data_IF_434405262697
#
_entry.id   IF_434405262697
#
_cell.length_a   1.000
_cell.length_b   1.000
_cell.length_c   1.000
_cell.angle_alpha   90.00
_cell.angle_beta   90.00
_cell.angle_gamma   90.00
#
_symmetry.space_group_name_H-M   'P 1'
#
loop_
_entity.id
_entity.type
_entity.pdbx_description
1 polymer ?
#
# COMPACT_ATOMS: atom_id res chain seq x y z
N UNK A 1 2.55 -16.94 -2.31
CA UNK A 1 1.07 -16.51 -2.29
C UNK A 1 1.40 -15.07 -3.15
N UNK A 2 0.17 -14.94 -4.30
CA UNK A 2 -0.32 -13.55 -4.53
C UNK A 2 -0.61 -12.31 -4.06
N UNK A 3 0.17 -11.65 -3.62
CA UNK A 3 -1.00 -10.31 -2.60
C UNK A 3 -2.40 -10.00 -3.59
N UNK A 4 -3.90 -9.88 -3.06
CA UNK A 4 -4.88 -9.58 -3.24
C UNK A 4 -5.32 -7.98 -3.33
N UNK A 5 -5.35 -7.45 -4.40
CA UNK A 5 -5.50 -5.88 -4.12
C UNK A 5 -7.01 -5.37 -4.70
N UNK A 6 -7.29 -4.67 -3.46
CA UNK A 6 -8.71 -4.23 -3.80
C UNK A 6 -8.85 -3.38 -5.38
N UNK A 7 -9.61 -2.69 -6.13
CA UNK A 7 -10.14 -1.72 -7.17
C UNK A 7 -9.38 -0.48 -6.95
N UNK A 8 -9.07 -0.26 -5.22
CA UNK A 8 -8.45 1.23 -5.17
C UNK A 8 -7.22 0.76 -4.50
N UNK A 9 -6.59 -0.30 -4.54
CA UNK A 9 -5.49 -0.20 -3.89
C UNK A 9 -4.67 -0.07 -5.88
N UNK A 10 -5.53 -1.04 -6.47
CA UNK A 10 -4.76 -1.31 -8.11
C UNK A 10 -4.96 0.00 -9.18
N UNK A 11 -6.06 0.97 -8.96
CA UNK A 11 -6.06 2.65 -9.18
C UNK A 11 -4.63 3.40 -8.40
N UNK A 12 -4.53 3.16 -7.29
CA UNK A 12 -3.79 3.42 -6.39
C UNK A 12 -1.87 3.28 -6.94
N UNK A 13 -1.59 1.65 -7.63
CA UNK A 13 -0.62 1.23 -7.76
C UNK A 13 -0.25 2.28 -9.07
N UNK A 14 -1.67 2.18 -10.20
CA UNK A 14 -1.65 2.75 -11.68
C UNK A 14 -1.20 3.80 -11.37
N UNK A 15 -1.37 4.77 -10.53
CA UNK A 15 -0.88 6.20 -10.24
C UNK A 15 -2.21 7.17 -10.87
N UNK A 16 -3.28 6.52 -10.53
CA UNK A 16 -4.45 7.79 -10.69
C UNK A 16 -4.75 8.62 -9.26
N UNK A 17 -3.87 8.53 -8.45
CA UNK A 17 -3.77 9.14 -7.21
C UNK A 17 -2.63 9.49 -7.12
N UNK A 18 -2.01 9.95 -8.10
CA UNK A 18 -0.54 10.34 -8.05
C UNK A 18 0.29 9.97 -7.94
N UNK A 19 1.93 10.14 -8.50
CA UNK A 19 3.29 9.85 -8.11
C UNK A 19 3.58 9.38 -7.12
N UNK A 20 2.92 10.37 -5.53
CA UNK A 20 3.99 10.02 -4.37
C UNK A 20 2.68 8.87 -4.00
N UNK A 21 1.36 8.67 -3.97
CA UNK A 21 0.74 7.75 -3.38
C UNK A 21 0.80 6.43 -4.60
N UNK A 22 1.61 6.33 -5.89
CA UNK A 22 1.71 5.17 -6.52
C UNK A 22 3.31 4.43 -6.10
N UNK A 23 4.14 5.29 -5.73
CA UNK A 23 5.24 5.06 -5.19
C UNK A 23 5.34 4.57 -3.58
N UNK A 24 4.57 4.81 -3.06
CA UNK A 24 3.87 4.55 -1.09
C UNK A 24 3.72 3.11 -1.67
N UNK A 25 2.43 2.85 -2.94
CA UNK A 25 1.70 1.79 -3.05
C UNK A 25 2.85 0.81 -3.30
N UNK A 26 3.50 1.26 -4.45
CA UNK A 26 4.87 0.16 -4.77
C UNK A 26 5.58 -0.38 -3.26
N UNK A 27 6.06 0.04 -2.59
CA UNK A 27 6.51 -0.27 -0.90
C UNK A 27 5.66 -1.25 -0.38
N UNK A 28 4.29 -0.68 0.10
CA UNK A 28 3.25 -1.78 0.48
C UNK A 28 3.20 -2.90 -0.47
N UNK A 29 3.44 -2.83 -1.52
CA UNK A 29 2.77 -4.31 -1.88
C UNK A 29 3.94 -5.03 -1.86
N UNK A 30 5.13 -4.47 -2.21
CA UNK A 30 6.43 -5.34 -2.43
C UNK A 30 6.78 -6.20 -0.74
N UNK A 31 6.59 -5.28 -0.04
CA UNK A 31 6.52 -5.17 1.56
C UNK A 31 5.59 -6.50 2.14
N UNK A 32 4.55 -6.63 1.23
CA UNK A 32 3.49 -7.92 1.48
C UNK A 32 3.44 -8.81 1.49
N UNK A 33 4.00 -8.78 -0.05
CA UNK A 33 4.66 -10.04 -0.95
C UNK A 33 6.01 -10.74 -0.48
N UNK A 34 6.84 -9.84 0.74
CA UNK A 34 8.05 -10.20 1.44
C UNK A 34 7.83 -11.06 2.57
N UNK A 35 6.85 -10.70 3.04
CA UNK A 35 6.35 -11.61 4.52
C UNK A 35 4.94 -12.02 4.21
N UNK A 36 4.60 -12.31 2.86
CA UNK A 36 3.61 -13.82 2.43
C UNK A 36 2.19 -13.22 2.59
N UNK A 37 2.10 -12.11 2.81
CA UNK A 37 0.77 -11.48 3.11
C UNK A 37 -0.47 -11.68 1.66
N UNK A 38 -1.49 -12.37 2.53
CA UNK A 38 -2.42 -12.35 1.20
C UNK A 38 -3.22 -10.95 0.77
N UNK A 39 -3.61 -9.82 1.80
CA UNK A 39 -4.56 -8.64 1.83
C UNK A 39 -3.60 -7.77 2.35
N UNK A 40 -4.36 -6.78 2.10
CA UNK A 40 -4.18 -5.67 2.72
C UNK A 40 -5.46 -5.21 3.88
N UNK A 41 -5.76 -4.50 5.06
CA UNK A 41 -6.37 -4.43 5.91
C UNK A 41 -6.72 -3.14 5.61
N UNK A 42 -8.18 -2.24 5.25
CA UNK A 42 -8.08 -0.83 5.35
C UNK A 42 -8.17 -0.01 6.93
N UNK A 43 -8.03 0.34 6.94
CA UNK A 43 -7.99 0.86 8.65
C UNK A 43 -8.50 2.58 8.41
N UNK A 44 -8.92 2.86 9.71
CA UNK A 44 -9.83 4.61 9.78
C UNK A 44 -9.02 4.92 10.44
N UNK A 45 -7.86 4.77 11.11
CA UNK A 45 -6.94 5.38 11.57
C UNK A 45 -5.66 5.04 12.11
N UNK A 46 -4.42 5.24 12.39
CA UNK A 46 -3.31 5.05 12.99
C UNK A 46 -2.30 6.39 13.36
N UNK A 47 -1.97 6.20 14.23
CA UNK A 47 -1.15 7.09 15.64
C UNK A 47 0.34 6.94 15.09
N UNK A 48 0.61 7.79 14.08
CA UNK A 48 1.94 7.94 13.69
C UNK A 48 2.93 8.66 14.54
N UNK A 49 3.59 7.93 15.23
CA UNK A 49 4.30 8.84 16.52
C UNK A 49 5.89 8.83 16.10
N UNK A 50 6.25 9.74 14.64
CA UNK A 50 7.33 9.77 14.22
C UNK A 50 7.36 10.10 12.31
N UNK A 51 7.52 11.17 12.22
CA UNK A 51 7.90 11.22 11.01
C UNK A 51 9.50 12.28 10.83
N UNK A 52 10.36 11.73 10.61
CA UNK A 52 11.63 12.45 10.61
C UNK A 52 11.94 12.53 9.25
N UNK A 53 12.72 13.29 9.08
CA UNK A 53 13.25 14.56 7.09
C UNK A 53 14.40 13.51 6.50
#
# INVERSE_FOLDING_TARGET
MTLELTVRDQSTLNGEHGPSAAAAMKILAAFSNAIGANSLLDITGAHIDGCLY
#
